data_IF_499175627498
#
_entry.id   IF_499175627498
#
_cell.length_a   1.000
_cell.length_b   1.000
_cell.length_c   1.000
_cell.angle_alpha   90.00
_cell.angle_beta   90.00
_cell.angle_gamma   90.00
#
_symmetry.space_group_name_H-M   'P 1'
#
loop_
_entity.id
_entity.type
_entity.pdbx_description
1 polymer ?
#
# COMPACT_ATOMS: atom_id res chain seq x y z
N UNK A 1 -13.79 0.78 -10.97
CA UNK A 1 -13.75 -0.35 -11.31
C UNK A 1 -14.13 -1.64 -12.68
N UNK A 2 -15.19 -1.44 -12.65
CA UNK A 2 -15.60 -2.27 -13.67
C UNK A 2 -15.59 -2.07 -15.08
N UNK A 3 -15.59 -0.99 -15.70
CA UNK A 3 -14.99 -0.47 -16.98
C UNK A 3 -13.68 -0.46 -17.00
N UNK A 4 -12.94 -0.57 -15.69
CA UNK A 4 -11.31 -0.85 -15.92
C UNK A 4 -11.13 -2.74 -16.35
N UNK A 5 -11.84 -3.28 -15.79
CA UNK A 5 -11.72 -4.82 -15.91
C UNK A 5 -12.03 -5.11 -17.25
N UNK A 6 -13.59 -4.38 -17.51
CA UNK A 6 -13.95 -4.47 -18.79
C UNK A 6 -12.74 -4.44 -20.08
N UNK A 7 -12.28 -3.36 -19.77
CA UNK A 7 -11.04 -2.58 -20.61
C UNK A 7 -9.83 -3.78 -20.89
N UNK A 8 -9.64 -3.55 -20.03
CA UNK A 8 -8.31 -4.80 -19.66
C UNK A 8 -8.96 -6.43 -20.25
N UNK A 9 -9.94 -6.61 -19.74
CA UNK A 9 -10.34 -8.57 -20.47
C UNK A 9 -10.87 -8.04 -21.53
N UNK A 10 -10.94 -7.05 -22.31
CA UNK A 10 -11.60 -7.37 -23.67
C UNK A 10 -9.93 -6.66 -24.90
N UNK A 11 -9.02 -6.59 -23.74
CA UNK A 11 -8.25 -5.88 -25.21
C UNK A 11 -7.36 -7.13 -26.10
N UNK A 12 -7.16 -6.75 -26.81
CA UNK A 12 -6.69 -7.46 -28.22
C UNK A 12 -5.62 -7.02 -28.29
N UNK A 13 -4.51 -7.69 -29.40
CA UNK A 13 -3.09 -7.38 -29.82
C UNK A 13 -3.40 -6.18 -30.57
N UNK A 14 -4.47 -6.13 -31.29
CA UNK A 14 -4.78 -4.88 -32.14
C UNK A 14 -4.42 -3.63 -31.82
N UNK A 15 -4.98 -3.73 -30.21
CA UNK A 15 -4.85 -2.48 -29.15
C UNK A 15 -3.99 -1.88 -28.95
N UNK A 16 -3.09 -2.38 -29.76
CA UNK A 16 -1.49 -1.98 -29.13
C UNK A 16 -0.72 -0.98 -29.88
N UNK A 17 -1.42 -0.54 -31.24
CA UNK A 17 -0.59 0.39 -31.84
C UNK A 17 -1.90 1.53 -31.89
N UNK A 18 -2.77 1.31 -31.49
CA UNK A 18 -3.80 2.68 -31.19
C UNK A 18 -3.84 3.37 -29.63
N UNK A 19 -3.45 4.74 -29.72
CA UNK A 19 -3.27 5.72 -28.57
C UNK A 19 -4.43 5.67 -27.96
N UNK A 20 -5.53 6.26 -28.68
CA UNK A 20 -6.72 5.70 -27.41
C UNK A 20 -7.13 4.65 -26.76
N UNK A 21 -6.46 3.25 -27.33
CA UNK A 21 -6.64 2.61 -26.53
C UNK A 21 -5.32 2.26 -25.35
N UNK A 22 -4.08 2.68 -25.86
CA UNK A 22 -3.15 2.37 -25.16
C UNK A 22 -3.91 4.02 -23.37
N UNK A 23 -4.17 5.31 -23.72
CA UNK A 23 -4.61 5.77 -23.04
C UNK A 23 -6.07 4.90 -21.96
N UNK A 24 -6.56 4.48 -22.33
CA UNK A 24 -7.41 3.60 -21.81
C UNK A 24 -7.21 2.59 -20.94
N UNK A 25 -6.12 1.86 -21.44
CA UNK A 25 -5.36 0.73 -20.71
C UNK A 25 -4.52 1.24 -19.27
N UNK A 26 -3.99 2.77 -19.74
CA UNK A 26 -3.25 2.96 -18.64
C UNK A 26 -4.30 3.63 -17.43
N UNK A 27 -4.88 4.27 -17.84
CA UNK A 27 -6.35 4.52 -17.12
C UNK A 27 -6.54 3.19 -16.11
N UNK A 28 -7.49 2.41 -16.97
CA UNK A 28 -7.87 1.16 -16.34
C UNK A 28 -6.55 0.56 -15.53
N UNK A 29 -5.17 0.20 -15.37
CA UNK A 29 -4.35 -0.20 -14.46
C UNK A 29 -4.15 0.60 -13.49
N UNK A 30 -4.27 1.96 -13.57
CA UNK A 30 -4.12 2.82 -12.35
C UNK A 30 -5.15 2.30 -11.60
N UNK A 31 -6.34 2.40 -12.43
CA UNK A 31 -7.86 2.42 -11.31
C UNK A 31 -7.42 0.96 -10.63
N UNK A 32 -7.00 0.26 -11.13
CA UNK A 32 -6.67 -1.66 -10.72
C UNK A 32 -5.59 -1.87 -9.59
N UNK A 33 -4.13 -0.71 -9.79
CA UNK A 33 -3.60 -0.33 -8.83
C UNK A 33 -4.53 -0.08 -7.77
N UNK A 34 -4.43 1.23 -7.68
CA UNK A 34 -5.12 1.35 -6.33
C UNK A 34 -6.47 0.70 -5.53
N UNK A 35 -7.09 0.14 -6.34
CA UNK A 35 -7.99 -0.48 -5.83
C UNK A 35 -8.13 -1.81 -5.19
N UNK A 36 -6.90 -2.40 -6.05
CA UNK A 36 -6.39 -3.68 -4.91
C UNK A 36 -4.98 -3.64 -4.51
N UNK A 37 -4.04 -2.96 -4.99
CA UNK A 37 -2.80 -3.34 -4.84
C UNK A 37 -2.31 -2.17 -3.50
N UNK A 38 -2.63 -0.82 -3.41
CA UNK A 38 -2.73 0.32 -2.58
C UNK A 38 -3.65 0.14 -1.99
N UNK A 39 -4.93 -0.70 -1.82
CA UNK A 39 -6.02 -0.94 -0.92
C UNK A 39 -5.58 -1.95 0.04
N UNK A 40 -4.31 -3.22 -0.77
CA UNK A 40 -3.59 -4.42 0.30
C UNK A 40 -2.54 -3.87 1.19
N UNK A 41 -1.75 -2.60 0.47
CA UNK A 41 -0.82 -2.08 1.24
C UNK A 41 -1.17 -1.35 2.39
N UNK A 42 -2.35 -0.61 1.91
CA UNK A 42 -3.24 0.74 3.28
C UNK A 42 -4.17 0.47 3.41
N UNK A 43 -4.39 0.47 4.70
CA UNK A 43 -6.01 -0.21 5.43
C UNK A 43 -6.51 1.40 5.03
N UNK A 44 -5.89 2.83 4.96
CA UNK A 44 -6.60 3.94 4.74
C UNK A 44 -7.17 3.83 3.62
N UNK A 45 -6.49 3.32 1.86
CA UNK A 45 -7.15 3.20 1.00
C UNK A 45 -8.38 1.79 0.70
N UNK A 46 -8.08 1.15 1.44
CA UNK A 46 -8.85 0.13 1.38
C UNK A 46 -10.06 0.53 2.14
N UNK A 47 -10.39 1.07 3.04
CA UNK A 47 -11.51 1.69 3.92
C UNK A 47 -11.81 2.93 3.03
N UNK A 48 -11.16 3.70 2.48
CA UNK A 48 -11.65 4.61 1.75
C UNK A 48 -12.36 4.00 0.14
N UNK A 49 -11.84 3.23 -0.37
CA UNK A 49 -12.53 2.21 -1.06
C UNK A 49 -14.05 1.58 -1.08
N UNK A 50 -13.58 0.91 0.22
CA UNK A 50 -15.21 0.41 1.00
C UNK A 50 -16.21 1.54 0.93
N UNK A 51 -15.78 2.34 1.46
CA UNK A 51 -17.20 4.09 1.85
C UNK A 51 -17.22 4.38 0.84
N UNK A 52 -16.67 4.02 -1.18
CA UNK A 52 -17.19 4.01 -2.31
C UNK A 52 -18.72 2.93 -2.43
N UNK A 53 -18.65 1.86 -2.13
CA UNK A 53 -18.86 0.94 -2.28
C UNK A 53 -20.46 0.47 -1.74
N UNK A 54 -21.31 1.17 -2.42
CA UNK A 54 -23.31 1.05 -1.63
C UNK A 54 -23.99 -0.15 -2.53
N UNK A 55 -24.91 -0.22 -1.99
CA UNK A 55 -26.17 -1.05 -2.54
C UNK A 55 -26.67 -0.19 -3.34
N UNK A 56 -27.25 -0.68 -4.76
CA UNK A 56 -27.72 -0.25 -6.05
C UNK A 56 -28.68 0.66 -5.39
N UNK A 57 -29.39 0.48 -4.69
CA UNK A 57 -30.76 1.78 -4.21
C UNK A 57 -29.89 3.04 -4.05
N UNK A 58 -28.65 3.31 -3.25
CA UNK A 58 -27.84 4.19 -3.37
C UNK A 58 -26.81 4.97 -4.54
N UNK A 59 -27.35 6.18 -4.90
CA UNK A 59 -26.97 6.64 -6.02
C UNK A 59 -25.51 6.35 -6.34
N UNK A 60 -24.61 6.22 -7.33
CA UNK A 60 -23.21 5.96 -7.45
C UNK A 60 -22.75 7.36 -7.16
N UNK A 61 -21.32 6.74 -6.56
CA UNK A 61 -20.54 7.90 -5.69
C UNK A 61 -19.28 7.34 -6.61
N UNK A 62 -18.18 8.48 -6.89
CA UNK A 62 -16.76 8.23 -7.03
C UNK A 62 -16.13 9.38 -6.05
N UNK A 63 -14.79 9.23 -6.25
CA UNK A 63 -14.07 10.18 -5.00
C UNK A 63 -12.33 9.91 -5.38
N UNK A 64 -11.82 10.66 -5.03
CA UNK A 64 -9.99 10.44 -5.66
C UNK A 64 -9.47 10.99 -3.93
N UNK A 65 -7.89 9.90 -4.21
CA UNK A 65 -7.76 9.95 -2.80
C UNK A 65 -7.50 11.44 -2.07
N UNK A 66 -6.91 11.46 -0.62
CA UNK A 66 -6.26 12.58 -0.15
C UNK A 66 -4.74 12.77 -0.69
N UNK A 67 -4.61 13.78 -0.25
CA UNK A 67 -2.91 14.25 -0.43
C UNK A 67 -2.48 13.30 0.95
N UNK A 68 -3.07 12.96 1.74
CA UNK A 68 -1.94 12.02 2.60
C UNK A 68 -2.00 10.80 2.10
N UNK A 69 -3.09 10.44 1.89
CA UNK A 69 -3.02 8.95 0.75
C UNK A 69 -2.20 9.20 -0.09
N UNK A 70 -2.16 9.62 -0.95
CA UNK A 70 -1.34 9.72 -1.56
C UNK A 70 0.16 9.83 -1.51
N UNK A 71 0.81 10.52 -0.36
CA UNK A 71 2.12 10.43 0.35
C UNK A 71 2.23 9.23 0.61
N UNK A 72 0.93 8.35 1.37
CA UNK A 72 1.06 7.05 1.71
C UNK A 72 1.84 6.03 0.95
N UNK A 73 1.06 6.25 -0.20
CA UNK A 73 1.07 5.20 -1.67
C UNK A 73 2.59 5.40 -2.25
N UNK A 74 2.48 6.84 -2.42
CA UNK A 74 4.59 7.22 -2.86
C UNK A 74 5.56 6.71 -1.97
N UNK A 75 5.02 6.70 -0.56
CA UNK A 75 6.26 6.29 0.40
C UNK A 75 5.70 5.08 1.05
N UNK A 76 5.33 3.80 0.79
CA UNK A 76 5.11 2.50 1.44
C UNK A 76 6.21 2.39 1.99
N UNK A 77 7.34 2.34 1.41
CA UNK A 77 8.81 1.64 1.80
C UNK A 77 8.98 2.88 2.94
N UNK A 78 9.00 3.91 3.20
CA UNK A 78 9.21 5.16 4.04
C UNK A 78 8.85 4.47 5.39
N UNK A 79 7.01 4.10 5.04
CA UNK A 79 6.50 4.09 6.36
C UNK A 79 6.33 2.80 6.77
N UNK A 80 7.06 1.90 6.12
CA UNK A 80 7.47 0.66 7.03
C UNK A 80 8.76 0.46 7.18
N UNK A 81 9.65 1.09 6.67
CA UNK A 81 10.98 1.11 7.41
C UNK A 81 10.76 2.33 8.98
N UNK A 82 10.20 2.93 9.21
CA UNK A 82 9.98 3.91 9.60
C UNK A 82 9.12 3.41 11.07
N UNK A 83 7.92 2.37 10.78
CA UNK A 83 7.44 1.29 11.45
C UNK A 83 8.42 0.15 12.35
N UNK A 84 9.50 -0.53 11.38
CA UNK A 84 9.70 -1.25 11.74
C UNK A 84 11.40 -0.85 12.75
N UNK A 85 11.65 0.01 12.73
CA UNK A 85 12.67 1.04 12.69
C UNK A 85 12.35 0.93 14.77
N UNK A 86 11.15 1.08 14.93
CA UNK A 86 10.56 0.94 16.50
C UNK A 86 10.59 -0.90 17.39
N UNK A 87 10.74 -1.75 16.30
CA UNK A 87 10.63 -2.92 16.89
C UNK A 87 11.91 -2.96 17.21
N UNK A 88 13.10 -2.86 16.31
CA UNK A 88 14.83 -2.85 16.74
C UNK A 88 15.11 -3.15 18.01
N UNK A 89 15.42 -3.86 18.63
CA UNK A 89 16.76 -4.28 20.15
C UNK A 89 17.28 -3.40 19.80
N UNK A 90 17.42 -1.87 20.88
CA UNK A 90 18.35 -1.20 21.28
C UNK A 90 19.45 -2.04 21.94
N UNK A 91 20.79 -1.38 22.30
CA UNK A 91 21.57 -1.75 22.45
C UNK A 91 21.65 -2.09 23.95
N UNK A 92 22.00 -2.70 25.03
CA UNK A 92 22.20 -2.91 26.31
C UNK A 92 22.57 -1.08 27.06
N UNK A 93 21.97 -0.83 27.58
CA UNK A 93 21.61 0.63 28.03
C UNK A 93 21.15 1.56 27.69
N UNK A 94 20.90 1.12 26.32
CA UNK A 94 19.76 2.27 25.28
C UNK A 94 18.13 2.34 25.84
N UNK A 95 17.66 3.24 25.49
CA UNK A 95 16.43 3.14 25.35
C UNK A 95 15.74 2.89 24.24
N UNK A 96 14.45 1.82 23.94
CA UNK A 96 13.52 1.88 22.47
C UNK A 96 13.77 3.30 21.48
N UNK A 97 14.13 2.74 20.38
CA UNK A 97 13.71 3.49 19.28
C UNK A 97 12.53 3.99 19.33
N UNK A 98 12.04 5.53 19.31
CA UNK A 98 10.75 6.08 19.32
C UNK A 98 10.06 6.28 17.55
N UNK A 99 9.09 5.98 17.06
CA UNK A 99 8.72 6.59 15.91
C UNK A 99 8.68 7.76 15.65
N UNK A 100 9.51 7.85 14.39
CA UNK A 100 10.00 9.40 13.85
C UNK A 100 8.74 9.86 13.12
N UNK A 101 7.64 11.19 13.71
CA UNK A 101 6.68 11.59 12.83
C UNK A 101 6.67 11.87 11.15
N UNK A 102 5.91 10.76 10.20
CA UNK A 102 5.91 11.59 8.11
C UNK A 102 4.95 12.16 8.64
N UNK A 103 4.89 14.07 8.96
CA UNK A 103 3.69 14.80 8.44
C UNK A 103 2.69 14.73 7.43
N UNK A 104 3.60 14.63 5.86
CA UNK A 104 3.01 14.90 5.00
C UNK A 104 2.54 13.25 4.69
N UNK A 105 2.17 12.53 5.51
CA UNK A 105 1.44 11.54 5.58
C UNK A 105 0.47 10.97 6.63
N UNK A 106 -0.06 12.38 7.43
CA UNK A 106 -0.61 12.64 8.57
C UNK A 106 -0.49 11.33 10.00
N UNK A 107 0.90 11.06 10.10
CA UNK A 107 1.59 10.09 10.92
C UNK A 107 2.37 10.58 11.14
N UNK A 108 2.09 10.30 13.19
CA UNK A 108 3.10 10.98 13.81
C UNK A 108 3.30 9.84 14.74
N UNK A 109 2.85 8.55 14.61
CA UNK A 109 3.21 7.56 16.00
C UNK A 109 2.82 6.17 15.36
N UNK A 110 3.50 5.10 15.79
CA UNK A 110 3.58 3.83 15.42
C UNK A 110 2.70 3.43 15.62
N UNK A 111 1.49 3.56 16.32
CA UNK A 111 -0.04 2.95 16.97
C UNK A 111 -0.84 3.69 15.48
N UNK A 112 -0.81 4.81 14.46
CA UNK A 112 -1.33 5.43 13.15
C UNK A 112 -0.67 4.62 12.32
N UNK A 113 0.74 4.42 12.59
CA UNK A 113 1.34 3.86 11.21
C UNK A 113 1.09 2.74 11.11
N UNK A 114 0.81 1.19 12.29
CA UNK A 114 0.34 0.41 12.11
C UNK A 114 -1.36 0.47 11.73
N UNK A 115 -2.07 0.99 11.95
CA UNK A 115 -3.31 1.72 11.68
C UNK A 115 -3.74 2.28 10.06
N UNK A 116 -1.96 2.40 9.54
CA UNK A 116 -2.49 3.11 7.99
C UNK A 116 -1.98 1.84 7.37
N UNK A 117 -0.66 1.00 7.40
CA UNK A 117 -0.22 -0.31 6.88
C UNK A 117 -1.19 -1.45 7.06
N UNK A 118 -1.75 -1.54 5.95
CA UNK A 118 -2.81 -3.27 5.43
C UNK A 118 -1.28 -3.98 5.74
N UNK A 119 -0.10 -4.10 5.09
CA UNK A 119 1.07 -4.56 5.25
C UNK A 119 2.19 -4.19 4.76
N UNK A 120 3.36 -4.37 5.51
CA UNK A 120 4.40 -3.81 5.84
C UNK A 120 5.55 -4.49 4.52
N UNK A 121 6.08 -3.51 3.70
CA UNK A 121 7.39 -3.92 2.80
C UNK A 121 8.33 -4.23 3.77
N UNK A 122 8.77 -5.48 3.60
CA UNK A 122 10.06 -6.12 4.88
C UNK A 122 11.31 -4.79 4.13
N UNK A 123 12.14 -4.03 5.15
CA UNK A 123 13.18 -3.14 5.11
C UNK A 123 14.03 -3.63 5.74
N UNK A 124 15.39 -3.95 5.51
CA UNK A 124 16.27 -3.94 6.67
C UNK A 124 16.34 -2.98 7.23
N UNK A 125 16.68 -2.54 8.83
CA UNK A 125 16.49 -1.83 9.12
C UNK A 125 17.97 -1.70 10.59
N UNK A 126 18.37 -0.67 11.01
CA UNK A 126 19.88 -1.12 11.74
C UNK A 126 19.47 -2.04 13.13
N UNK A 127 19.86 -2.96 13.55
CA UNK A 127 19.36 -3.64 14.59
C UNK A 127 18.45 -4.35 14.24
N UNK A 128 17.27 -4.44 12.99
CA UNK A 128 16.69 -5.41 12.86
C UNK A 128 16.80 -6.81 12.27
N UNK A 129 16.30 -7.59 11.77
CA UNK A 129 16.29 -8.72 10.78
C UNK A 129 17.08 -8.37 9.10
N UNK A 130 17.77 -9.46 9.44
CA UNK A 130 18.65 -9.35 7.73
C UNK A 130 17.40 -10.08 7.08
N UNK A 131 17.77 -9.98 5.53
CA UNK A 131 16.81 -10.14 4.25
C UNK A 131 17.33 -12.45 4.57
N UNK A 132 18.25 -12.64 4.94
CA UNK A 132 18.72 -14.04 5.29
C UNK A 132 17.47 -14.29 6.02
N UNK A 133 17.91 -14.08 7.42
CA UNK A 133 17.26 -14.23 8.72
C UNK A 133 15.54 -14.19 8.60
N UNK A 134 15.10 -13.07 7.74
CA UNK A 134 13.80 -13.19 7.71
C UNK A 134 13.17 -14.22 6.72
N UNK A 135 14.25 -14.41 5.45
CA UNK A 135 13.77 -15.56 5.09
C UNK A 135 13.76 -16.88 5.37
N UNK A 136 14.44 -17.42 6.45
CA UNK A 136 14.87 -17.96 6.90
C UNK A 136 13.72 -18.44 7.71
N UNK A 137 13.44 -17.71 8.45
CA UNK A 137 11.98 -17.80 9.46
C UNK A 137 10.82 -18.11 8.58
N UNK A 138 10.67 -17.15 7.49
CA UNK A 138 9.35 -17.51 6.77
C UNK A 138 9.95 -19.38 6.17
N UNK A 139 10.15 -19.28 5.65
CA UNK A 139 10.21 -21.15 5.23
C UNK A 139 10.10 -22.13 6.30
N UNK A 140 11.02 -21.76 8.07
CA UNK A 140 10.66 -22.04 9.06
C UNK A 140 9.41 -22.57 9.44
N UNK A 141 8.75 -21.32 9.02
CA UNK A 141 7.24 -20.92 9.42
C UNK A 141 6.23 -21.57 8.34
N UNK A 142 6.98 -22.41 7.42
CA UNK A 142 6.13 -23.37 6.54
C UNK A 142 5.70 -21.93 4.82
N UNK A 143 6.43 -20.40 5.06
CA UNK A 143 6.33 -20.39 3.89
C UNK A 143 6.70 -20.59 2.70
N UNK A 144 6.12 -20.33 1.67
CA UNK A 144 6.23 -20.75 0.18
C UNK A 144 7.26 -19.50 -0.70
#
# INVERSE_FOLDING_TARGET
MADAVTALYGRTKADKTSGPKQQQAREAVTTLLLMVHEATRFQTVSGFVAGLLHPKTVEKKSGKISNEQKAQVNGWQDLSEALLKTDAKPPAGKPPAKFTPIEKMGVRTAEQAAATLGILLFVQVPGGMTVAQALELFHKSGGK
#
